data_IF_153629412990
#
_entry.id   IF_153629412990
#
_cell.length_a   1.000
_cell.length_b   1.000
_cell.length_c   1.000
_cell.angle_alpha   90.00
_cell.angle_beta   90.00
_cell.angle_gamma   90.00
#
_symmetry.space_group_name_H-M   'P 1'
#
loop_
_entity.id
_entity.type
_entity.pdbx_description
1 polymer ?
#
# COMPACT_ATOMS: atom_id res chain seq x y z
N UNK A 1 -2.22 -31.47 3.07
CA UNK A 1 -1.17 -31.73 2.86
C UNK A 1 0.48 -30.01 2.25
N UNK A 2 0.64 -29.34 2.76
CA UNK A 2 1.16 -28.22 1.98
C UNK A 2 3.07 -28.04 2.27
N UNK A 3 3.18 -29.36 1.43
CA UNK A 3 4.85 -28.51 0.99
C UNK A 3 4.89 -28.04 -0.29
N UNK A 4 5.73 -26.68 0.22
CA UNK A 4 6.14 -25.85 -0.66
C UNK A 4 7.17 -24.95 0.28
N UNK A 5 8.45 -25.15 -0.05
CA UNK A 5 9.29 -24.31 0.06
C UNK A 5 9.17 -22.76 -0.07
N UNK A 6 9.26 -22.22 0.40
CA UNK A 6 9.33 -20.36 0.28
C UNK A 6 10.39 -20.17 0.47
N UNK A 7 11.40 -19.48 -0.45
CA UNK A 7 12.55 -19.12 -0.47
C UNK A 7 13.04 -17.55 -0.56
N UNK A 8 12.77 -17.21 0.32
CA UNK A 8 12.60 -15.26 0.31
C UNK A 8 14.48 -15.25 0.59
N UNK A 9 14.88 -14.64 -0.06
CA UNK A 9 16.68 -14.32 0.67
C UNK A 9 16.41 -13.15 1.02
N UNK A 10 16.48 -13.42 3.13
CA UNK A 10 17.55 -12.08 3.47
C UNK A 10 16.20 -10.89 4.20
N UNK A 11 16.31 -11.58 5.53
CA UNK A 11 15.78 -10.59 6.74
C UNK A 11 16.67 -10.27 7.09
N UNK A 12 17.47 -9.03 7.53
CA UNK A 12 18.42 -8.82 8.45
C UNK A 12 17.71 -7.96 9.55
N UNK A 13 17.31 -8.38 10.57
CA UNK A 13 16.23 -7.37 11.35
C UNK A 13 17.29 -6.86 12.21
N UNK A 14 17.36 -5.50 12.20
CA UNK A 14 18.05 -5.05 13.21
C UNK A 14 17.74 -3.85 14.18
N UNK A 15 17.38 -3.96 15.35
CA UNK A 15 16.16 -3.04 15.70
C UNK A 15 16.74 -1.52 15.83
N UNK A 16 15.73 -1.41 14.93
CA UNK A 16 16.00 0.56 14.68
C UNK A 16 15.78 1.00 13.24
N UNK A 17 16.29 -0.57 12.50
CA UNK A 17 16.22 -0.09 10.82
C UNK A 17 15.16 -0.75 10.06
N UNK A 18 15.16 0.55 8.67
CA UNK A 18 13.87 0.52 8.25
C UNK A 18 13.83 -1.29 7.53
N UNK A 19 13.11 -1.96 6.98
CA UNK A 19 12.72 -3.03 6.43
C UNK A 19 12.34 -3.16 4.91
N UNK A 20 13.11 -3.75 4.48
CA UNK A 20 12.60 -3.14 2.97
C UNK A 20 12.07 -5.06 2.29
N UNK A 21 11.62 -5.65 1.85
CA UNK A 21 11.11 -6.74 1.01
C UNK A 21 12.12 -6.76 -0.66
N UNK A 22 13.53 -6.96 -0.79
CA UNK A 22 14.39 -6.73 -1.44
C UNK A 22 13.22 -7.36 -2.84
N UNK A 23 12.97 -8.84 -2.64
CA UNK A 23 12.55 -9.20 -3.86
C UNK A 23 11.42 -10.41 -3.63
N UNK A 24 10.30 -10.43 -3.89
CA UNK A 24 9.46 -11.63 -3.73
C UNK A 24 8.48 -11.45 -5.02
N UNK A 25 7.63 -12.73 -5.54
CA UNK A 25 6.82 -13.01 -6.43
C UNK A 25 7.93 -14.12 -7.57
N UNK A 26 8.30 -14.12 -8.73
CA UNK A 26 8.87 -15.68 -9.26
C UNK A 26 7.91 -16.45 -9.41
N UNK A 27 7.18 -16.16 -10.13
CA UNK A 27 6.18 -17.32 -10.55
C UNK A 27 6.80 -18.39 -11.26
N UNK A 28 6.92 -19.60 -10.65
CA UNK A 28 7.03 -20.94 -10.87
C UNK A 28 6.43 -21.49 -11.90
N UNK A 29 5.44 -22.08 -11.95
CA UNK A 29 4.61 -22.53 -12.92
C UNK A 29 3.60 -21.90 -12.66
N UNK A 30 3.40 -20.82 -12.04
CA UNK A 30 2.14 -20.50 -11.49
C UNK A 30 1.81 -18.88 -12.35
N UNK A 31 0.83 -19.41 -13.18
CA UNK A 31 0.32 -17.98 -14.76
C UNK A 31 0.04 -16.86 -13.80
N UNK A 32 -0.68 -16.78 -12.59
CA UNK A 32 -1.54 -15.92 -11.82
C UNK A 32 -0.38 -15.76 -10.43
N UNK A 33 0.70 -16.26 -9.80
CA UNK A 33 1.47 -16.19 -8.64
C UNK A 33 0.89 -15.73 -7.77
N UNK A 34 -0.63 -16.29 -7.66
CA UNK A 34 -1.58 -16.13 -6.41
C UNK A 34 -0.87 -16.14 -4.56
N UNK A 35 -0.25 -17.40 -5.02
CA UNK A 35 0.32 -17.93 -3.32
C UNK A 35 1.57 -16.76 -3.10
N UNK A 36 2.82 -16.60 -3.90
CA UNK A 36 3.34 -15.45 -3.86
C UNK A 36 3.32 -14.15 -3.72
N UNK A 37 2.42 -13.61 -4.32
CA UNK A 37 1.86 -12.02 -4.32
C UNK A 37 1.18 -11.85 -2.83
N UNK A 38 0.56 -12.86 -2.31
CA UNK A 38 -0.30 -13.13 -1.19
C UNK A 38 0.67 -12.99 0.08
N UNK A 39 1.65 -13.96 0.21
CA UNK A 39 2.23 -13.81 1.21
C UNK A 39 3.13 -12.37 0.92
N UNK A 40 3.73 -11.70 0.07
CA UNK A 40 4.31 -10.47 -0.18
C UNK A 40 3.69 -9.87 0.14
N UNK A 41 2.83 -9.21 0.17
CA UNK A 41 1.86 -8.39 0.45
C UNK A 41 1.09 -8.48 2.24
N UNK A 42 0.95 -9.71 2.26
CA UNK A 42 0.95 -10.08 4.16
C UNK A 42 2.14 -9.49 4.60
N UNK A 43 3.32 -9.96 4.48
CA UNK A 43 4.54 -10.03 5.07
C UNK A 43 4.83 -7.92 4.85
N UNK A 44 4.82 -7.60 4.07
CA UNK A 44 4.70 -5.89 3.94
C UNK A 44 3.48 -4.98 4.64
N UNK A 45 2.32 -5.64 4.21
CA UNK A 45 1.39 -5.00 5.10
C UNK A 45 1.72 -4.85 6.52
N UNK A 46 1.88 -6.04 7.11
CA UNK A 46 1.77 -6.21 8.39
C UNK A 46 3.14 -5.69 9.62
N UNK A 47 4.34 -5.58 8.36
CA UNK A 47 4.87 -4.66 9.15
C UNK A 47 5.11 -3.38 8.34
N UNK A 48 4.65 -2.35 7.73
CA UNK A 48 4.72 -1.46 7.21
C UNK A 48 6.02 -1.47 6.14
N UNK A 49 6.36 -2.59 5.69
CA UNK A 49 7.52 -2.48 4.61
C UNK A 49 7.05 -2.22 3.87
N UNK A 50 8.15 -1.46 2.87
CA UNK A 50 7.96 -1.69 1.18
C UNK A 50 8.76 -2.72 1.24
N UNK A 51 8.28 -2.95 -0.55
CA UNK A 51 8.98 -4.32 -1.62
C UNK A 51 9.14 -4.12 -3.03
N UNK A 52 10.30 -4.91 -3.49
CA UNK A 52 10.26 -4.81 -4.92
C UNK A 52 9.76 -6.34 -5.67
N UNK A 53 8.63 -6.18 -6.37
CA UNK A 53 8.40 -7.39 -7.37
C UNK A 53 9.52 -7.78 -7.69
N UNK A 54 9.85 -8.64 -7.86
CA UNK A 54 11.09 -9.85 -9.17
C UNK A 54 10.47 -10.76 -9.62
N UNK A 55 10.39 -10.74 -11.26
CA UNK A 55 9.95 -11.42 -12.30
C UNK A 55 9.11 -10.88 -13.23
N UNK A 56 8.80 -11.48 -14.44
CA UNK A 56 8.42 -11.06 -15.87
C UNK A 56 6.92 -10.60 -15.40
N UNK A 57 6.46 -9.33 -15.78
CA UNK A 57 4.91 -9.17 -15.63
C UNK A 57 4.79 -9.20 -17.16
N UNK A 58 5.14 -10.25 -18.31
CA UNK A 58 4.32 -10.29 -19.58
C UNK A 58 2.94 -10.68 -19.49
N UNK A 59 2.40 -9.56 -19.36
CA UNK A 59 1.06 -9.49 -20.38
C UNK A 59 -0.16 -9.39 -19.50
N UNK A 60 0.11 -10.30 -18.24
CA UNK A 60 -1.04 -10.39 -17.63
C UNK A 60 -1.12 -9.56 -16.70
N UNK A 61 -2.61 -8.84 -17.24
CA UNK A 61 -3.14 -7.99 -16.52
C UNK A 61 -3.69 -8.02 -14.95
N UNK A 62 -3.83 -9.19 -15.25
CA UNK A 62 -4.50 -9.66 -13.36
C UNK A 62 -2.96 -9.84 -12.34
N UNK A 63 -1.98 -9.82 -12.83
CA UNK A 63 -0.82 -9.78 -11.79
C UNK A 63 -0.65 -8.35 -12.08
N UNK A 64 -0.61 -7.40 -13.08
CA UNK A 64 -0.26 -6.34 -12.57
C UNK A 64 -1.51 -5.51 -11.80
N UNK A 65 -2.78 -5.69 -12.01
CA UNK A 65 -4.00 -4.90 -11.50
C UNK A 65 -3.50 -5.57 -9.69
N UNK A 66 -3.24 -6.87 -9.50
CA UNK A 66 -2.87 -7.02 -7.97
C UNK A 66 -1.76 -6.16 -7.81
N UNK A 67 -0.95 -6.06 -8.34
CA UNK A 67 0.52 -5.32 -7.75
C UNK A 67 -0.11 -3.60 -7.61
N UNK A 68 -0.96 -3.18 -8.29
CA UNK A 68 -1.70 -1.90 -8.69
C UNK A 68 -2.38 -1.06 -7.35
N UNK A 69 -2.21 -1.29 -6.15
CA UNK A 69 -2.73 -1.65 -4.72
C UNK A 69 -2.99 0.20 -4.54
N UNK A 70 -3.53 0.40 -3.83
CA UNK A 70 -3.77 1.58 -2.87
C UNK A 70 -2.34 1.42 -2.10
N UNK A 71 -1.70 2.28 -1.39
CA UNK A 71 -0.62 2.74 -0.60
C UNK A 71 -0.55 3.78 -0.56
N UNK A 72 0.00 4.03 1.12
CA UNK A 72 0.57 5.41 1.36
C UNK A 72 1.85 5.76 0.85
N UNK A 73 2.23 6.56 -0.11
CA UNK A 73 3.43 6.85 -0.22
C UNK A 73 4.55 7.97 0.51
N UNK A 74 3.66 8.67 0.65
CA UNK A 74 4.51 9.45 2.40
C UNK A 74 3.34 9.47 3.43
N UNK A 75 3.59 9.53 4.71
CA UNK A 75 2.49 9.74 5.79
C UNK A 75 3.13 11.38 6.96
N UNK A 76 2.05 11.85 7.07
CA UNK A 76 2.45 12.94 7.34
C UNK A 76 3.04 13.14 9.10
N UNK A 77 3.38 11.95 9.66
CA UNK A 77 4.10 11.57 10.96
C UNK A 77 4.74 13.40 11.53
N UNK A 78 5.66 13.96 11.80
CA UNK A 78 6.28 15.10 12.46
C UNK A 78 6.01 15.87 11.68
N UNK A 79 5.71 15.90 9.93
CA UNK A 79 5.24 17.27 9.24
C UNK A 79 4.42 17.50 9.09
N UNK A 80 4.22 18.80 8.65
CA UNK A 80 2.74 19.51 8.56
C UNK A 80 2.55 19.31 6.97
N UNK A 81 2.96 17.92 6.18
CA UNK A 81 2.30 17.94 5.03
C UNK A 81 1.60 17.20 5.29
N UNK A 82 0.25 16.99 4.52
CA UNK A 82 -0.52 15.85 4.52
C UNK A 82 -0.15 14.23 4.28
N UNK A 83 -0.89 13.47 4.90
CA UNK A 83 -0.28 12.06 3.89
C UNK A 83 -0.83 12.04 2.10
N UNK A 84 -0.13 11.43 1.46
CA UNK A 84 -0.14 11.00 0.84
C UNK A 84 -0.27 9.36 0.11
N UNK A 85 -1.36 9.35 -0.28
CA UNK A 85 -2.19 7.80 -0.62
C UNK A 85 -2.26 7.44 -2.39
N UNK A 86 -1.50 6.86 -3.15
CA UNK A 86 -1.55 6.58 -4.37
C UNK A 86 -2.62 5.68 -4.51
N UNK A 87 -3.52 5.92 -5.93
CA UNK A 87 -4.18 5.25 -6.64
C UNK A 87 -4.19 4.75 -7.80
N UNK A 88 -3.70 3.66 -8.15
CA UNK A 88 -4.12 3.26 -9.64
C UNK A 88 -4.69 3.28 -10.55
N UNK A 89 -4.82 3.68 -11.81
CA UNK A 89 -5.76 3.98 -12.81
C UNK A 89 -6.43 2.60 -13.19
N UNK A 90 -5.75 1.59 -13.26
CA UNK A 90 -5.91 0.23 -13.47
C UNK A 90 -6.59 -0.40 -12.37
N UNK A 91 -6.94 0.20 -11.32
CA UNK A 91 -8.14 -0.50 -10.30
C UNK A 91 -8.65 0.52 -9.73
N UNK A 92 -9.34 1.82 -10.56
CA UNK A 92 -9.62 2.77 -10.03
C UNK A 92 -9.58 3.90 -11.72
N UNK A 93 -10.37 3.40 -12.27
CA UNK A 93 -10.32 4.33 -13.41
C UNK A 93 -11.54 5.30 -13.12
N UNK A 94 -10.64 7.08 -13.46
CA UNK A 94 -11.38 7.96 -13.47
C UNK A 94 -12.40 8.50 -12.01
N UNK A 95 -11.74 8.04 -11.18
CA UNK A 95 -12.02 8.30 -9.91
C UNK A 95 -13.36 7.15 -9.57
N UNK A 96 -13.45 6.18 -9.84
CA UNK A 96 -14.26 5.06 -9.46
C UNK A 96 -14.42 4.58 -8.18
N UNK A 97 -14.11 5.33 -7.38
CA UNK A 97 -13.95 5.30 -6.41
C UNK A 97 -14.81 6.44 -5.19
N UNK A 98 -15.27 5.10 -3.76
CA UNK A 98 -15.57 6.27 -2.61
C UNK A 98 -14.93 6.33 -1.61
N UNK A 99 -14.64 7.20 -0.89
CA UNK A 99 -13.53 7.64 0.04
C UNK A 99 -14.68 7.66 1.47
N UNK A 100 -14.77 7.14 2.33
CA UNK A 100 -15.11 7.32 3.89
C UNK A 100 -13.69 7.57 4.74
N UNK A 101 -13.74 8.74 5.30
CA UNK A 101 -13.20 8.78 6.61
C UNK A 101 -13.82 9.22 7.78
N UNK A 102 -13.28 9.24 8.95
CA UNK A 102 -13.69 9.74 9.92
C UNK A 102 -13.45 10.59 10.33
N UNK A 103 -14.25 11.56 11.41
CA UNK A 103 -14.67 13.11 11.77
C UNK A 103 -13.48 13.70 11.85
N UNK A 104 -11.96 13.05 12.37
CA UNK A 104 -11.08 13.32 12.87
C UNK A 104 -9.57 14.02 11.85
N UNK A 105 -10.54 13.19 10.23
CA UNK A 105 -9.51 13.63 9.25
C UNK A 105 -10.29 14.00 7.66
N UNK A 106 -9.67 14.90 7.21
CA UNK A 106 -10.03 15.30 5.92
C UNK A 106 -9.69 15.09 4.67
N UNK A 107 -10.20 14.58 3.82
CA UNK A 107 -9.43 14.01 2.51
C UNK A 107 -9.49 15.38 1.03
N UNK A 108 -8.14 15.23 0.35
CA UNK A 108 -8.61 16.29 -0.90
C UNK A 108 -8.11 14.79 -1.81
N UNK A 109 -8.26 15.70 -3.30
CA UNK A 109 -7.61 15.01 -4.62
C UNK A 109 -6.26 16.14 -4.60
N UNK A 110 -5.00 15.90 -5.28
CA UNK A 110 -3.82 16.43 -5.59
C UNK A 110 -3.94 17.04 -6.62
N UNK A 111 -4.33 18.76 -6.67
CA UNK A 111 -4.46 19.50 -7.79
C UNK A 111 -3.78 19.00 -9.02
N UNK A 112 -2.37 18.63 -8.58
CA UNK A 112 -0.95 18.15 -9.64
C UNK A 112 -1.56 16.87 -10.26
N UNK A 113 -1.99 15.95 -9.61
CA UNK A 113 -2.11 14.10 -9.79
C UNK A 113 -3.14 13.75 -9.63
N UNK A 114 -4.02 13.33 -10.14
CA UNK A 114 -4.88 12.78 -10.01
C UNK A 114 -5.31 11.25 -9.05
N UNK A 115 -4.05 10.68 -9.20
CA UNK A 115 -3.86 9.61 -8.10
C UNK A 115 -3.55 9.94 -7.42
N UNK A 116 -3.54 10.75 -6.44
CA UNK A 116 -2.94 11.27 -5.21
C UNK A 116 -4.37 11.39 -4.27
N UNK A 117 -4.55 10.93 -3.49
CA UNK A 117 -4.82 11.72 -2.01
C UNK A 117 -4.20 12.25 -1.18
N UNK A 118 -4.75 13.47 -0.55
CA UNK A 118 -4.31 13.49 0.92
C UNK A 118 -5.27 13.83 1.77
N UNK A 119 -4.55 13.27 2.79
CA UNK A 119 -4.85 13.06 3.81
C UNK A 119 -4.55 14.22 5.05
N UNK A 120 -5.59 15.07 5.36
CA UNK A 120 -4.80 15.87 6.51
C UNK A 120 -6.11 15.94 8.40
N UNK A 121 -5.57 16.32 8.97
CA UNK A 121 -5.94 16.26 10.91
C UNK A 121 -7.14 17.35 10.00
N UNK A 122 -8.58 17.81 10.80
CA UNK A 122 -9.05 18.22 10.33
C UNK A 122 -9.12 19.24 11.80
N UNK A 123 -8.29 18.95 13.29
CA UNK A 123 -7.84 19.83 14.04
C UNK A 123 -6.45 19.28 13.98
N UNK A 124 -5.55 20.90 14.00
CA UNK A 124 -4.60 20.45 14.73
C UNK A 124 -4.37 20.18 16.36
N UNK A 125 -5.08 18.92 16.72
CA UNK A 125 -4.70 18.88 18.02
C UNK A 125 -2.77 18.43 18.04
N UNK A 126 -2.14 19.62 18.90
CA UNK A 126 -0.83 18.73 19.28
C UNK A 126 -1.21 17.41 19.90
N UNK A 127 -0.80 16.25 19.18
CA UNK A 127 -1.11 15.22 19.21
C UNK A 127 0.39 15.18 20.12
N UNK A 128 0.15 14.97 21.34
CA UNK A 128 1.23 14.98 21.93
C UNK A 128 1.74 13.47 22.34
N UNK A 129 2.78 13.43 22.04
CA UNK A 129 3.48 12.15 21.35
C UNK A 129 3.64 10.53 21.85
N UNK A 130 1.69 10.47 21.70
CA UNK A 130 1.77 9.69 21.24
C UNK A 130 1.52 8.44 20.45
N UNK A 131 2.14 7.57 19.51
CA UNK A 131 2.31 6.68 18.47
C UNK A 131 1.27 6.75 17.94
N UNK A 132 -0.04 6.80 18.00
CA UNK A 132 -1.30 6.20 17.84
C UNK A 132 -2.30 7.03 16.75
N UNK A 133 -2.50 6.42 15.86
CA UNK A 133 -3.34 6.37 14.58
C UNK A 133 -4.61 7.43 15.07
N UNK A 134 -4.63 8.25 14.31
CA UNK A 134 -5.78 9.99 14.07
C UNK A 134 -6.95 9.17 13.77
N UNK A 135 -7.00 8.28 12.60
CA UNK A 135 -7.90 7.95 11.89
C UNK A 135 -7.46 7.24 10.79
N UNK A 136 -8.94 6.52 10.14
CA UNK A 136 -8.83 5.51 9.19
C UNK A 136 -9.37 5.91 7.93
N UNK A 137 -9.13 5.54 6.64
CA UNK A 137 -9.17 5.67 5.60
C UNK A 137 -9.37 4.12 5.15
N UNK A 138 -11.19 4.62 3.87
CA UNK A 138 -11.56 3.53 3.77
C UNK A 138 -12.14 4.06 1.99
N UNK A 139 -11.01 3.44 1.44
CA UNK A 139 -11.10 3.22 -0.45
C UNK A 139 -11.87 2.43 -0.88
N UNK A 140 -12.79 2.30 -1.40
CA UNK A 140 -13.98 1.12 -2.19
C UNK A 140 -14.01 1.71 -3.33
N UNK A 141 -13.99 0.75 -4.54
CA UNK A 141 -14.10 1.15 -6.07
C UNK A 141 -15.66 1.18 -6.22
N UNK A 142 -15.71 1.92 -6.86
CA UNK A 142 -17.71 2.42 -7.34
C UNK A 142 -17.36 0.87 -8.08
N UNK A 143 -18.93 0.07 -7.72
CA UNK A 143 -19.30 -0.98 -8.70
C UNK A 143 -19.83 0.11 -9.71
N UNK A 144 -19.50 -0.13 -11.41
CA UNK A 144 -20.15 0.04 -12.26
C UNK A 144 -21.93 -0.06 -12.29
#
# INVERSE_FOLDING_TARGET
RLNGKYMGTGFTHVPGDSLFLTEFGGCDDSPTCDGQLNWGFQAADRYFQSWTYWGDVYGDMVTVKRLSRPYARALTGLSNKPTEIYLSLLVYPKASYNITVNENIQWKIDPTDSNIILIEPIKQRIYSQEKNAIGFVYITAKEE
#
